data_IF_884950863145
#
_entry.id   IF_884950863145
#
_cell.length_a   1.000
_cell.length_b   1.000
_cell.length_c   1.000
_cell.angle_alpha   90.00
_cell.angle_beta   90.00
_cell.angle_gamma   90.00
#
_symmetry.space_group_name_H-M   'P 1'
#
loop_
_entity.id
_entity.type
_entity.pdbx_description
1 polymer ?
#
# COMPACT_ATOMS: atom_id res chain seq x y z
N UNK A 1 -8.30 -18.02 -45.68
CA UNK A 1 -7.58 -17.11 -44.49
C UNK A 1 -8.06 -16.30 -44.20
N UNK A 2 -9.06 -15.81 -43.33
CA UNK A 2 -9.60 -14.92 -42.75
C UNK A 2 -8.93 -14.36 -41.44
N UNK A 3 -8.17 -13.01 -41.89
CA UNK A 3 -8.06 -12.57 -40.90
C UNK A 3 -8.78 -11.51 -39.88
N UNK A 4 -8.71 -12.35 -38.80
CA UNK A 4 -9.75 -11.78 -37.66
C UNK A 4 -9.32 -10.56 -37.20
N UNK A 5 -9.74 -9.35 -37.70
CA UNK A 5 -9.09 -7.61 -37.30
C UNK A 5 -9.67 -7.71 -35.93
N UNK A 6 -8.76 -6.99 -35.42
CA UNK A 6 -8.91 -6.53 -33.83
C UNK A 6 -9.74 -5.41 -33.83
N UNK A 7 -11.04 -5.54 -32.95
CA UNK A 7 -11.87 -4.98 -32.75
C UNK A 7 -11.37 -4.00 -31.62
N UNK A 8 -11.30 -2.72 -31.61
CA UNK A 8 -11.07 -1.50 -30.85
C UNK A 8 -12.20 -1.10 -30.26
N UNK A 9 -12.28 -1.49 -28.74
CA UNK A 9 -13.86 -1.00 -27.93
C UNK A 9 -13.04 0.39 -27.23
N UNK A 10 -13.51 1.81 -27.83
CA UNK A 10 -13.15 2.83 -27.27
C UNK A 10 -14.05 2.81 -25.61
N UNK A 11 -13.52 2.37 -24.41
CA UNK A 11 -14.13 2.88 -23.11
C UNK A 11 -15.22 4.04 -22.71
N UNK A 12 -15.77 4.29 -22.59
CA UNK A 12 -16.58 5.70 -22.40
C UNK A 12 -15.87 6.23 -21.07
N UNK A 13 -15.63 6.73 -20.25
CA UNK A 13 -14.86 7.23 -18.68
C UNK A 13 -16.00 7.12 -17.88
N UNK A 14 -15.67 6.38 -17.24
CA UNK A 14 -16.45 6.08 -16.12
C UNK A 14 -16.07 7.25 -15.06
N UNK A 15 -17.23 8.39 -14.74
CA UNK A 15 -17.13 9.55 -13.90
C UNK A 15 -17.18 9.24 -12.65
N UNK A 16 -17.79 8.03 -12.51
CA UNK A 16 -18.69 7.41 -10.91
C UNK A 16 -17.30 6.55 -10.39
N UNK A 17 -16.03 6.41 -11.13
CA UNK A 17 -15.34 5.86 -10.37
C UNK A 17 -14.22 6.68 -9.51
N UNK A 18 -14.55 6.00 -7.93
CA UNK A 18 -13.40 7.43 -7.17
C UNK A 18 -12.00 6.36 -7.58
N UNK A 19 -11.21 7.36 -8.28
CA UNK A 19 -9.91 7.07 -7.58
C UNK A 19 -9.40 7.23 -6.30
N UNK A 20 -8.83 6.59 -6.05
CA UNK A 20 -7.68 6.60 -4.23
C UNK A 20 -7.06 7.89 -4.65
N UNK A 21 -7.51 8.68 -3.45
CA UNK A 21 -6.76 10.08 -3.08
C UNK A 21 -5.69 10.03 -2.37
N UNK A 22 -5.27 9.02 -1.85
CA UNK A 22 -3.89 8.88 -0.60
C UNK A 22 -4.02 7.10 -0.79
N UNK A 23 -2.45 6.76 -1.23
CA UNK A 23 -2.11 5.27 -1.35
C UNK A 23 -0.58 5.54 -0.44
N UNK A 24 -0.58 4.47 0.54
CA UNK A 24 0.68 3.79 1.32
C UNK A 24 0.98 2.64 0.73
N UNK A 25 2.19 2.91 0.22
CA UNK A 25 2.59 1.70 -0.18
C UNK A 25 3.70 1.05 1.25
N UNK A 26 3.73 0.17 1.65
CA UNK A 26 4.22 -0.26 2.94
C UNK A 26 5.42 -2.07 2.55
N UNK A 27 6.22 -1.76 3.47
CA UNK A 27 7.65 -3.23 3.02
C UNK A 27 7.84 -3.29 4.48
N UNK A 28 8.25 -4.20 5.18
CA UNK A 28 9.04 -4.50 6.24
C UNK A 28 10.08 -5.85 5.89
N UNK A 29 10.26 -5.40 7.37
CA UNK A 29 11.88 -6.90 7.03
C UNK A 29 11.67 -7.44 8.71
N UNK A 30 11.54 -8.42 8.73
CA UNK A 30 11.74 -9.10 10.20
C UNK A 30 13.43 -9.82 10.32
N UNK A 31 13.03 -10.17 11.17
CA UNK A 31 14.39 -10.90 12.09
C UNK A 31 13.90 -12.48 11.44
N UNK A 32 15.03 -13.06 10.56
CA UNK A 32 14.89 -14.65 10.37
C UNK A 32 15.38 -15.53 11.49
N UNK A 33 14.61 -16.32 12.19
CA UNK A 33 15.30 -17.12 12.94
C UNK A 33 15.42 -18.64 12.21
N UNK A 34 16.86 -19.48 12.13
CA UNK A 34 16.67 -20.65 11.34
C UNK A 34 16.34 -21.60 12.21
N UNK A 35 16.08 -21.35 13.71
CA UNK A 35 16.38 -22.20 14.56
C UNK A 35 14.59 -22.53 14.98
N UNK A 36 13.82 -21.48 14.51
CA UNK A 36 12.62 -21.55 15.21
C UNK A 36 12.15 -21.83 13.63
N UNK A 37 11.31 -23.03 13.46
CA UNK A 37 10.15 -23.47 12.29
C UNK A 37 8.82 -22.43 12.17
N UNK A 38 8.79 -21.69 13.20
CA UNK A 38 8.04 -20.63 13.49
C UNK A 38 7.42 -19.17 12.31
N UNK A 39 6.24 -19.69 12.11
CA UNK A 39 5.91 -18.46 11.04
C UNK A 39 5.61 -16.78 11.52
N UNK A 40 5.60 -16.84 13.35
CA UNK A 40 6.33 -15.15 13.44
C UNK A 40 7.31 -14.66 13.73
N UNK A 41 7.64 -13.93 12.87
CA UNK A 41 9.16 -13.50 12.62
C UNK A 41 9.15 -11.90 13.49
N UNK A 42 9.94 -12.08 14.55
CA UNK A 42 10.15 -10.74 14.88
C UNK A 42 10.15 -9.36 13.97
N UNK A 43 9.18 -8.62 14.21
CA UNK A 43 9.38 -6.89 13.38
C UNK A 43 11.12 -6.49 13.56
N UNK A 44 11.62 -6.36 12.16
CA UNK A 44 12.73 -5.40 12.87
C UNK A 44 12.66 -3.96 12.05
N UNK A 45 11.88 -3.49 10.67
CA UNK A 45 12.58 -2.49 10.14
C UNK A 45 11.17 -2.30 9.35
N UNK A 46 10.33 -0.98 9.40
CA UNK A 46 9.52 -1.13 8.67
C UNK A 46 9.65 0.20 7.79
N UNK A 47 9.11 0.36 6.22
CA UNK A 47 9.19 1.86 5.40
C UNK A 47 7.76 1.74 5.10
N UNK A 48 7.22 2.70 5.03
CA UNK A 48 6.04 3.62 4.45
C UNK A 48 6.35 4.80 3.51
N UNK A 49 6.12 4.74 2.39
CA UNK A 49 5.97 6.03 1.21
C UNK A 49 4.54 6.22 0.93
N UNK A 50 3.92 7.48 1.50
CA UNK A 50 2.65 7.99 1.26
C UNK A 50 2.67 8.81 0.05
N UNK A 51 1.64 8.67 -1.19
CA UNK A 51 1.50 9.30 -1.90
C UNK A 51 -0.14 9.93 -2.50
N UNK A 52 -0.06 11.16 -2.46
CA UNK A 52 -1.11 11.65 -2.98
C UNK A 52 -1.45 11.80 -4.17
N UNK A 53 -2.99 11.61 -4.65
CA UNK A 53 -3.19 11.89 -6.17
C UNK A 53 -4.57 12.41 -5.63
N UNK A 54 -4.69 13.49 -7.17
CA UNK A 54 -5.80 14.14 -7.30
C UNK A 54 -5.82 14.31 -8.79
N UNK A 55 -7.33 13.70 -9.01
CA UNK A 55 -8.09 13.09 -10.39
C UNK A 55 -7.16 12.45 -11.17
N UNK A 56 -6.39 11.57 -10.68
CA UNK A 56 -5.58 10.89 -11.17
C UNK A 56 -3.95 10.67 -10.98
N UNK A 57 -3.90 12.27 -10.51
CA UNK A 57 -2.58 12.52 -10.69
C UNK A 57 -1.67 12.73 -10.03
N UNK A 58 -0.61 12.27 -9.44
CA UNK A 58 0.28 12.15 -8.13
C UNK A 58 0.63 14.06 -7.92
N UNK A 59 0.47 13.98 -6.60
CA UNK A 59 0.32 15.59 -6.18
C UNK A 59 1.69 15.55 -5.21
N UNK A 60 2.63 16.16 -5.61
CA UNK A 60 4.03 16.41 -4.44
C UNK A 60 4.39 15.10 -4.33
N UNK A 61 6.15 15.20 -4.17
CA UNK A 61 6.80 14.29 -3.36
C UNK A 61 5.90 13.55 -2.29
N UNK A 62 6.20 12.06 -2.50
CA UNK A 62 5.72 11.19 -1.55
C UNK A 62 6.46 11.02 -0.42
N UNK A 63 5.72 11.21 1.02
CA UNK A 63 6.18 11.49 2.47
C UNK A 63 6.58 9.51 2.61
N UNK A 64 7.98 9.39 2.75
CA UNK A 64 8.69 8.61 3.20
C UNK A 64 9.22 8.36 4.88
N UNK A 65 8.82 7.81 5.79
CA UNK A 65 8.89 7.52 6.97
C UNK A 65 9.78 5.62 7.30
N UNK A 66 10.65 5.81 8.34
CA UNK A 66 11.25 4.06 8.33
C UNK A 66 10.56 4.86 9.70
N UNK A 67 10.58 3.25 10.10
CA UNK A 67 10.07 2.77 11.78
C UNK A 67 10.58 1.26 12.15
N UNK A 68 10.99 0.92 13.53
CA UNK A 68 11.53 -0.15 14.20
C UNK A 68 10.46 -0.78 15.32
N UNK A 69 9.63 -0.18 15.43
CA UNK A 69 7.95 -0.57 16.60
C UNK A 69 6.57 -0.80 15.62
N UNK A 70 5.50 -1.74 15.13
CA UNK A 70 4.43 -1.98 14.78
C UNK A 70 3.66 -0.83 14.86
N UNK A 71 3.72 -0.29 16.40
CA UNK A 71 3.33 0.45 16.73
C UNK A 71 3.04 2.29 16.13
N UNK A 72 4.65 2.04 15.41
CA UNK A 72 4.70 3.22 14.88
C UNK A 72 3.77 3.30 12.99
N UNK A 73 3.44 2.33 12.70
CA UNK A 73 2.90 2.33 11.43
C UNK A 73 1.17 2.79 11.66
N UNK A 74 0.67 2.03 12.66
CA UNK A 74 -0.63 2.62 13.20
C UNK A 74 -0.81 3.72 13.48
N UNK A 75 0.35 4.43 14.56
CA UNK A 75 0.28 6.02 14.77
C UNK A 75 0.39 6.62 13.55
N UNK A 76 1.26 6.54 12.65
CA UNK A 76 1.37 7.28 11.12
C UNK A 76 0.17 7.14 10.44
N UNK A 77 -0.61 6.09 10.63
CA UNK A 77 -1.50 6.28 9.33
C UNK A 77 -2.82 6.83 10.17
N UNK A 78 -2.94 6.87 11.62
CA UNK A 78 -3.80 7.42 12.25
C UNK A 78 -3.57 8.89 12.02
N UNK A 79 -2.52 9.46 12.63
CA UNK A 79 -1.91 10.62 12.14
C UNK A 79 -2.58 11.29 10.82
N UNK A 80 -2.22 10.78 9.33
CA UNK A 80 -2.54 11.26 8.47
C UNK A 80 -4.19 10.83 7.97
N UNK A 81 -4.56 9.89 8.93
CA UNK A 81 -6.48 9.74 8.73
C UNK A 81 -6.73 11.29 8.73
N UNK A 82 -8.01 11.50 7.74
CA UNK A 82 -9.20 12.97 7.63
C UNK A 82 -10.27 12.35 8.10
N UNK A 83 -11.47 13.17 8.11
CA UNK A 83 -12.54 12.84 8.29
C UNK A 83 -13.33 12.71 6.65
N UNK A 84 -14.17 11.56 6.68
CA UNK A 84 -14.73 11.38 5.47
C UNK A 84 -13.41 11.11 4.29
N UNK A 85 -12.10 10.44 4.41
CA UNK A 85 -11.22 10.12 3.38
C UNK A 85 -11.03 8.69 3.85
N UNK A 86 -10.16 7.81 2.90
CA UNK A 86 -9.81 6.54 2.99
C UNK A 86 -8.78 6.85 2.46
N UNK A 87 -7.62 6.40 3.69
CA UNK A 87 -5.90 5.79 2.77
C UNK A 87 -5.60 4.61 2.54
N UNK A 88 -5.83 4.29 1.39
CA UNK A 88 -5.37 2.74 0.83
C UNK A 88 -3.94 2.54 1.09
N UNK A 89 -3.93 1.41 1.39
CA UNK A 89 -2.18 0.94 2.19
C UNK A 89 -2.26 -0.75 1.04
N UNK A 90 -0.65 -0.25 0.65
CA UNK A 90 -0.61 -1.39 -0.54
C UNK A 90 0.55 -2.31 0.13
N UNK A 91 0.74 -3.83 0.30
CA UNK A 91 1.92 -4.52 0.22
C UNK A 91 2.24 -4.92 -0.78
N UNK A 92 3.43 -5.88 -0.32
CA UNK A 92 3.59 -6.44 -1.48
C UNK A 92 3.02 -7.81 -1.37
N UNK A 93 3.43 -8.49 -0.24
CA UNK A 93 2.75 -9.69 0.55
C UNK A 93 2.01 -9.28 1.52
N UNK A 94 0.88 -9.21 1.81
CA UNK A 94 -0.47 -8.31 2.43
C UNK A 94 -0.20 -9.26 3.36
N UNK A 95 -0.62 -10.32 3.85
CA UNK A 95 -0.54 -11.59 4.52
C UNK A 95 1.14 -11.45 5.58
N UNK A 96 2.07 -11.63 4.92
CA UNK A 96 3.34 -11.10 5.69
C UNK A 96 3.87 -10.18 6.34
N UNK A 97 3.26 -9.22 5.76
CA UNK A 97 4.01 -7.75 5.48
C UNK A 97 2.64 -7.38 7.15
N UNK A 98 1.19 -7.02 6.49
CA UNK A 98 0.41 -6.81 7.83
C UNK A 98 0.53 -7.83 9.39
N UNK A 99 0.87 -9.09 8.62
CA UNK A 99 0.82 -10.06 10.13
C UNK A 99 1.81 -9.80 10.99
N UNK A 100 3.30 -8.60 10.18
CA UNK A 100 4.64 -8.56 11.06
C UNK A 100 4.41 -6.82 11.83
N UNK A 101 3.04 -6.36 11.76
CA UNK A 101 2.55 -5.22 12.34
C UNK A 101 1.84 -5.19 12.94
N UNK A 102 0.99 -6.95 13.23
CA UNK A 102 0.01 -7.23 13.68
C UNK A 102 -1.59 -6.64 13.13
N UNK A 103 -1.50 -6.40 12.24
CA UNK A 103 -2.86 -6.19 11.40
C UNK A 103 -3.04 -7.07 10.51
#
# INVERSE_FOLDING_TARGET
MNSDGWRTFVLAPNHKTTFPGEIVYFDCETNFDPDTNDQVQPFRLGVLSRQQYRYGQRKGRPDVVGFDHPDQFFDYLESKLRSRRKIWVMAHNMDFDFGAVGG
#
